data_IF_609052895884
#
_entry.id   IF_609052895884
#
_cell.length_a   1.000
_cell.length_b   1.000
_cell.length_c   1.000
_cell.angle_alpha   90.00
_cell.angle_beta   90.00
_cell.angle_gamma   90.00
#
_symmetry.space_group_name_H-M   'P 1'
#
loop_
_entity.id
_entity.type
_entity.pdbx_description
1 polymer ?
#
# COMPACT_ATOMS: atom_id res chain seq x y z
N UNK A 1 10.84 8.45 18.57
CA UNK A 1 9.61 7.14 17.62
C UNK A 1 8.20 7.96 17.47
N UNK A 2 7.69 8.93 18.11
CA UNK A 2 6.34 9.72 17.67
C UNK A 2 6.52 10.73 16.08
N UNK A 3 7.57 10.95 16.00
CA UNK A 3 8.26 11.42 14.63
C UNK A 3 7.98 10.48 13.21
N UNK A 4 8.70 9.44 13.85
CA UNK A 4 8.18 8.20 12.68
C UNK A 4 7.08 7.74 12.39
N UNK A 5 6.02 7.12 14.33
CA UNK A 5 4.67 6.75 13.63
C UNK A 5 4.03 7.68 12.80
N UNK A 6 4.11 9.22 13.10
CA UNK A 6 3.33 10.59 12.32
C UNK A 6 4.12 10.76 10.68
N UNK A 7 5.19 10.09 10.42
CA UNK A 7 5.63 10.17 9.18
C UNK A 7 4.94 9.05 8.24
N UNK A 8 4.87 7.57 9.30
CA UNK A 8 4.58 6.24 8.67
C UNK A 8 3.11 6.34 8.39
N UNK A 9 2.06 6.73 8.88
CA UNK A 9 0.65 7.12 9.12
C UNK A 9 0.32 7.92 8.20
N UNK A 10 1.35 8.84 8.35
CA UNK A 10 0.58 10.04 7.11
C UNK A 10 1.36 10.07 5.56
N UNK A 11 1.69 8.64 5.79
CA UNK A 11 2.37 8.31 4.44
C UNK A 11 3.81 9.90 3.85
N UNK A 12 4.59 10.47 4.87
CA UNK A 12 4.93 11.68 4.87
C UNK A 12 6.24 11.31 4.29
N UNK A 13 6.37 10.03 3.39
CA UNK A 13 7.94 9.92 2.90
C UNK A 13 8.54 10.88 1.90
N UNK A 14 9.80 11.20 1.91
CA UNK A 14 10.22 12.89 1.35
C UNK A 14 10.11 12.31 -0.81
N UNK A 15 10.10 10.65 -0.88
CA UNK A 15 10.16 10.15 -2.22
C UNK A 15 9.58 8.63 -1.84
N UNK A 16 8.61 8.63 -2.93
CA UNK A 16 8.67 7.20 -3.52
C UNK A 16 9.93 6.13 -3.04
N UNK A 17 11.50 6.40 -3.41
CA UNK A 17 12.57 5.34 -2.87
C UNK A 17 13.17 5.36 -1.89
N UNK A 18 12.87 7.03 -1.07
CA UNK A 18 12.53 6.22 0.99
C UNK A 18 11.88 5.49 0.84
N UNK A 19 10.75 5.02 0.57
CA UNK A 19 9.88 3.62 1.47
C UNK A 19 10.74 2.62 0.47
N UNK A 20 11.28 2.54 -0.50
CA UNK A 20 11.80 1.15 -0.89
C UNK A 20 13.77 0.96 -0.75
N UNK A 21 14.17 2.07 -0.78
CA UNK A 21 15.32 1.85 -0.17
C UNK A 21 16.31 2.29 1.18
N UNK A 22 15.36 3.45 1.53
CA UNK A 22 15.40 3.60 3.35
C UNK A 22 15.85 2.05 4.13
N UNK A 23 17.09 2.25 4.92
CA UNK A 23 17.09 1.36 6.05
C UNK A 23 17.46 1.65 7.15
N UNK A 24 16.76 3.20 7.18
CA UNK A 24 16.60 4.01 8.56
C UNK A 24 16.04 2.97 9.75
N UNK A 25 16.73 2.60 11.36
CA UNK A 25 16.23 1.82 12.03
C UNK A 25 14.67 1.69 12.19
N UNK A 26 13.62 2.76 12.37
CA UNK A 26 12.45 2.83 12.20
C UNK A 26 11.74 1.90 10.80
N UNK A 27 12.37 2.39 9.86
CA UNK A 27 11.39 1.82 8.45
C UNK A 27 11.91 0.01 8.22
N UNK A 28 13.07 -0.42 8.88
CA UNK A 28 13.20 -1.60 9.05
C UNK A 28 12.60 -2.18 10.27
N UNK A 29 12.40 -1.63 11.41
CA UNK A 29 11.32 -2.05 12.37
C UNK A 29 9.69 -2.14 11.84
N UNK A 30 9.34 -1.19 11.16
CA UNK A 30 8.14 -1.23 10.54
C UNK A 30 7.80 -2.33 9.86
N UNK A 31 8.95 -2.65 9.23
CA UNK A 31 9.04 -3.95 7.65
C UNK A 31 8.66 -4.99 8.58
N UNK A 32 9.85 -5.22 9.86
CA UNK A 32 9.97 -6.46 10.52
C UNK A 32 8.34 -6.68 10.73
N UNK A 33 7.93 -5.78 11.92
CA UNK A 33 6.41 -6.22 12.00
C UNK A 33 5.42 -6.51 11.60
N UNK A 34 5.88 -5.55 10.13
CA UNK A 34 4.70 -6.90 8.78
C UNK A 34 4.74 -8.14 9.09
N UNK A 35 5.94 -8.91 9.07
CA UNK A 35 5.90 -10.44 8.88
C UNK A 35 5.93 -10.57 10.45
N UNK A 36 5.73 -10.51 11.27
CA UNK A 36 5.85 -11.31 12.88
C UNK A 36 4.53 -11.98 13.10
N UNK A 37 4.57 -13.32 13.01
CA UNK A 37 3.77 -14.14 12.95
C UNK A 37 2.84 -14.29 14.41
N UNK A 38 4.25 -14.32 15.57
CA UNK A 38 3.81 -14.95 16.85
C UNK A 38 3.79 -13.75 17.72
N UNK A 39 2.52 -13.18 18.14
CA UNK A 39 2.42 -12.14 18.97
C UNK A 39 3.23 -11.85 20.14
N UNK A 40 3.56 -13.01 20.69
CA UNK A 40 4.98 -12.94 21.58
C UNK A 40 6.41 -12.39 21.47
N UNK A 41 6.59 -12.26 19.82
CA UNK A 41 7.76 -11.48 19.47
C UNK A 41 7.23 -10.40 19.51
N UNK A 42 6.61 -9.90 19.07
CA UNK A 42 5.87 -8.38 19.35
C UNK A 42 6.29 -7.89 20.70
N UNK A 43 5.55 -8.94 21.91
CA UNK A 43 6.01 -8.62 23.26
C UNK A 43 7.33 -8.46 23.87
N UNK A 44 8.43 -9.14 23.28
CA UNK A 44 9.43 -9.24 23.23
C UNK A 44 9.92 -7.90 22.70
N UNK A 45 9.81 -7.20 21.73
CA UNK A 45 10.28 -6.13 21.24
C UNK A 45 9.87 -4.56 21.88
N UNK A 46 8.57 -4.81 22.03
CA UNK A 46 7.83 -3.55 23.26
C UNK A 46 8.85 -3.83 24.33
N UNK A 47 9.10 -4.91 25.14
CA UNK A 47 10.20 -4.83 26.39
C UNK A 47 11.46 -4.14 25.71
N UNK A 48 12.00 -4.49 24.87
CA UNK A 48 13.33 -4.11 24.69
C UNK A 48 13.05 -2.15 23.80
N UNK A 49 12.31 -2.27 23.70
CA UNK A 49 11.69 -0.36 23.02
C UNK A 49 11.75 0.39 24.23
N UNK A 50 11.58 -0.32 25.34
CA UNK A 50 11.78 0.51 26.96
C UNK A 50 13.17 0.43 27.18
N UNK A 51 14.23 -0.14 26.93
CA UNK A 51 15.47 -0.16 27.60
C UNK A 51 16.54 -0.29 26.59
N UNK A 52 16.43 0.33 25.30
CA UNK A 52 17.25 0.49 23.65
C UNK A 52 16.75 1.40 23.06
N UNK A 53 17.61 1.98 22.00
CA UNK A 53 17.15 3.14 21.68
C UNK A 53 16.54 2.74 19.72
N UNK A 54 15.82 2.80 18.81
CA UNK A 54 16.20 2.28 17.94
C UNK A 54 17.28 1.63 16.81
N UNK A 55 17.94 1.57 16.93
CA UNK A 55 19.40 1.78 16.50
C UNK A 55 19.42 0.26 17.15
N UNK A 56 19.64 0.29 18.33
CA UNK A 56 19.86 -1.06 18.63
C UNK A 56 18.62 -2.68 18.71
N UNK A 57 17.75 -1.84 19.17
CA UNK A 57 16.10 -2.71 18.40
C UNK A 57 15.73 -3.17 17.07
N UNK A 58 16.73 -2.45 16.00
CA UNK A 58 16.81 -2.51 14.62
C UNK A 58 17.46 -3.83 14.04
N UNK A 59 18.38 -3.94 15.32
CA UNK A 59 19.93 -5.10 15.19
C UNK A 59 18.99 -6.45 16.07
N UNK A 60 18.23 -6.25 16.51
CA UNK A 60 17.49 -7.29 17.54
C UNK A 60 17.27 -8.77 16.43
N UNK A 61 17.68 -9.72 16.72
CA UNK A 61 17.51 -10.85 15.68
C UNK A 61 16.28 -11.07 15.13
N UNK A 62 15.56 -10.83 15.78
CA UNK A 62 13.97 -10.97 15.23
C UNK A 62 13.38 -10.04 14.47
N UNK A 63 14.32 -8.46 14.60
CA UNK A 63 13.49 -7.76 13.78
C UNK A 63 14.22 -7.92 12.38
N UNK A 64 15.42 -8.28 12.70
CA UNK A 64 16.46 -8.43 11.69
C UNK A 64 16.07 -9.57 10.44
N UNK A 65 15.86 -11.02 11.05
CA UNK A 65 14.89 -11.86 10.38
C UNK A 65 13.52 -11.62 9.80
N UNK A 66 12.92 -10.92 9.86
CA UNK A 66 11.67 -10.53 9.93
C UNK A 66 11.50 -9.13 8.71
N UNK A 67 12.48 -8.12 8.74
CA UNK A 67 12.90 -7.20 7.68
C UNK A 67 13.44 -8.01 6.45
N UNK A 68 14.51 -8.72 6.48
CA UNK A 68 15.55 -9.67 5.88
C UNK A 68 13.89 -10.63 5.21
N UNK A 69 13.26 -11.02 5.19
CA UNK A 69 11.48 -11.92 4.73
C UNK A 69 10.88 -10.96 4.20
N UNK A 70 10.45 -9.68 4.87
CA UNK A 70 9.89 -8.89 3.94
C UNK A 70 10.09 -8.01 2.79
N UNK A 71 12.19 -7.86 3.10
CA UNK A 71 12.38 -7.02 1.71
C UNK A 71 12.45 -7.87 0.58
N UNK A 72 12.81 -9.56 0.76
CA UNK A 72 12.39 -10.34 0.19
C UNK A 72 10.92 -11.08 -0.56
N UNK A 73 9.66 -10.73 0.01
CA UNK A 73 8.23 -10.50 -0.49
C UNK A 73 8.00 -9.64 -0.88
N UNK A 74 8.71 -8.33 -0.77
CA UNK A 74 8.28 -6.73 -1.27
C UNK A 74 9.54 -7.05 -2.68
N UNK A 75 10.25 -7.29 -3.15
CA UNK A 75 10.89 -7.53 -4.15
C UNK A 75 10.23 -8.64 -4.90
N UNK A 76 9.66 -9.65 -4.52
CA UNK A 76 9.22 -10.30 -5.41
C UNK A 76 7.49 -9.85 -5.98
N UNK A 77 6.83 -9.14 -4.63
CA UNK A 77 5.69 -8.20 -4.94
C UNK A 77 6.33 -7.29 -6.19
N UNK A 78 7.11 -6.95 -6.47
CA UNK A 78 7.14 -6.05 -7.21
C UNK A 78 7.62 -6.24 -8.56
N UNK A 79 8.13 -7.09 -8.41
CA UNK A 79 8.45 -7.91 -9.75
C UNK A 79 6.52 -8.73 -10.53
N UNK A 80 5.43 -9.02 -9.50
CA UNK A 80 4.81 -9.07 -10.06
C UNK A 80 3.62 -8.23 -10.14
N UNK A 81 3.98 -6.78 -9.86
CA UNK A 81 3.16 -5.91 -9.92
C UNK A 81 3.53 -5.38 -11.29
N UNK A 82 5.14 -5.16 -12.29
CA UNK A 82 5.41 -5.03 -12.89
C UNK A 82 5.29 -5.56 -14.18
N UNK A 83 4.80 -6.91 -14.08
CA UNK A 83 3.66 -7.78 -15.03
C UNK A 83 2.46 -7.16 -15.16
N UNK A 84 1.57 -6.81 -14.17
CA UNK A 84 0.27 -6.92 -13.65
C UNK A 84 -0.22 -5.77 -13.87
N UNK A 85 0.71 -4.67 -13.76
CA UNK A 85 0.43 -3.29 -13.75
C UNK A 85 0.84 -2.48 -14.69
N UNK A 86 -0.14 -1.36 -15.27
CA UNK A 86 -0.44 -0.71 -16.77
C UNK A 86 -1.06 0.86 -16.38
N UNK A 87 -0.88 1.72 -17.16
CA UNK A 87 -1.38 3.29 -16.82
C UNK A 87 -2.21 3.38 -18.06
N UNK A 88 -3.24 3.73 -17.36
CA UNK A 88 -4.45 4.21 -18.39
C UNK A 88 -4.96 5.65 -18.06
N UNK A 89 -4.91 6.49 -18.76
CA UNK A 89 -4.72 7.86 -18.95
C UNK A 89 -3.31 8.43 -17.26
N UNK A 90 -3.96 8.70 -16.27
CA UNK A 90 -3.05 9.05 -14.96
C UNK A 90 -3.49 8.12 -14.14
N UNK A 91 -4.33 7.15 -14.19
CA UNK A 91 -4.01 6.03 -13.29
C UNK A 91 -3.51 4.49 -13.33
N UNK A 92 -2.79 4.12 -12.94
CA UNK A 92 -2.33 3.08 -12.78
C UNK A 92 -3.42 2.31 -12.26
N UNK A 93 -3.92 1.10 -13.13
CA UNK A 93 -3.89 -0.37 -13.26
C UNK A 93 -3.76 -1.33 -13.11
N UNK A 94 -3.66 -2.56 -12.35
CA UNK A 94 -3.00 -3.66 -11.56
C UNK A 94 -4.33 -4.71 -11.31
N UNK A 95 -3.62 -5.82 -12.09
CA UNK A 95 -3.94 -6.96 -11.28
C UNK A 95 -2.87 -8.32 -10.62
N UNK A 96 -2.73 -7.85 -9.55
CA UNK A 96 -1.67 -8.84 -8.93
C UNK A 96 -1.97 -10.04 -7.90
N UNK A 97 -1.59 -11.38 -8.23
CA UNK A 97 -1.36 -11.89 -7.45
C UNK A 97 0.19 -11.95 -5.99
N UNK A 98 -0.84 -11.80 -5.13
CA UNK A 98 0.26 -11.66 -3.50
C UNK A 98 0.26 -12.81 -2.76
N UNK A 99 -0.02 -13.86 -3.45
CA UNK A 99 0.10 -15.51 -2.59
C UNK A 99 1.91 -15.29 -2.92
N UNK A 100 2.34 -15.54 -1.16
CA UNK A 100 3.75 -15.12 -1.14
C UNK A 100 4.68 -13.91 -1.43
N UNK A 101 3.70 -13.07 -1.24
CA UNK A 101 4.71 -11.73 -2.34
C UNK A 101 4.03 -10.53 -1.01
N UNK A 102 4.52 -9.54 -0.73
CA UNK A 102 4.00 -8.54 -0.38
C UNK A 102 3.97 -7.18 -1.24
N UNK A 103 2.92 -6.61 -1.44
CA UNK A 103 2.65 -5.61 -2.51
C UNK A 103 2.62 -4.26 -1.64
N UNK A 104 3.93 -3.61 -1.95
CA UNK A 104 3.78 -2.56 -1.54
C UNK A 104 2.88 -1.48 -2.08
N UNK A 105 2.03 -0.18 -1.23
CA UNK A 105 1.02 0.43 -2.08
C UNK A 105 1.79 1.56 -2.72
N UNK A 106 3.04 1.66 -2.69
CA UNK A 106 3.42 2.98 -3.19
C UNK A 106 4.09 2.19 -4.85
N UNK A 107 4.18 1.05 -4.56
CA UNK A 107 4.64 -0.14 -5.89
C UNK A 107 4.19 0.87 -7.38
N UNK A 108 2.70 1.29 -7.38
CA UNK A 108 2.64 2.03 -8.80
C UNK A 108 3.41 3.39 -9.07
N UNK A 109 3.24 4.02 -8.11
CA UNK A 109 4.05 5.49 -8.22
C UNK A 109 5.42 5.05 -8.43
N UNK A 110 6.30 4.17 -8.23
CA UNK A 110 7.49 3.87 -8.57
C UNK A 110 7.75 3.90 -10.08
N UNK A 111 6.58 2.72 -10.30
CA UNK A 111 7.19 2.06 -11.41
C UNK A 111 6.42 3.26 -13.00
N UNK A 112 5.00 4.20 -12.38
CA UNK A 112 4.77 4.77 -13.12
C UNK A 112 4.52 6.38 -12.30
N UNK A 113 5.84 7.07 -12.35
CA UNK A 113 5.81 8.28 -11.44
C UNK A 113 4.92 9.15 -11.54
N UNK A 114 4.97 9.35 -12.95
CA UNK A 114 3.63 10.56 -13.41
C UNK A 114 2.15 10.04 -13.25
N UNK A 115 1.67 9.06 -12.74
CA UNK A 115 0.67 8.62 -12.29
C UNK A 115 -0.31 9.56 -11.14
N UNK A 116 -1.10 9.85 -11.52
CA UNK A 116 -2.14 10.50 -9.92
C UNK A 116 -2.70 9.57 -9.39
N UNK A 117 -3.07 8.65 -9.92
CA UNK A 117 -3.56 7.30 -9.47
C UNK A 117 -3.15 5.82 -9.60
N UNK A 118 -4.09 5.04 -8.41
CA UNK A 118 -3.56 4.00 -8.73
C UNK A 118 -4.64 3.23 -7.95
N UNK A 119 -5.11 2.20 -8.99
CA UNK A 119 -6.40 1.02 -9.00
C UNK A 119 -6.24 -0.27 -9.11
N UNK A 120 -6.50 -1.19 -8.43
CA UNK A 120 -6.15 -2.44 -8.48
C UNK A 120 -7.04 -3.80 -7.40
N UNK A 121 -6.26 -5.03 -8.44
CA UNK A 121 -6.85 -5.95 -7.54
C UNK A 121 -5.59 -7.03 -7.39
N UNK A 122 -5.77 -7.24 -5.63
CA UNK A 122 -4.79 -7.59 -5.05
C UNK A 122 -5.66 -9.06 -4.55
N UNK A 123 -4.96 -10.65 -5.37
CA UNK A 123 -5.69 -11.39 -4.64
C UNK A 123 -4.30 -12.55 -3.65
N UNK A 124 -4.99 -12.48 -2.97
CA UNK A 124 -4.78 -13.72 -1.83
C UNK A 124 -5.22 -14.74 -1.28
N UNK A 125 -4.88 -15.47 -0.41
CA UNK A 125 -5.52 -16.77 0.28
C UNK A 125 -7.01 -16.73 0.91
N UNK A 126 -6.75 -15.36 1.47
CA UNK A 126 -7.53 -14.93 2.47
C UNK A 126 -8.90 -14.06 1.41
N UNK A 127 -8.98 -13.98 0.39
CA UNK A 127 -9.79 -13.17 -0.10
C UNK A 127 -9.17 -12.35 -1.63
N UNK A 128 -10.05 -11.58 -2.20
CA UNK A 128 -9.48 -10.40 -2.87
C UNK A 128 -9.57 -9.40 -2.65
N UNK A 129 -8.60 -8.27 -2.81
CA UNK A 129 -8.78 -6.72 -2.19
C UNK A 129 -8.88 -5.72 -3.27
N UNK A 130 -9.97 -5.27 -3.53
CA UNK A 130 -9.35 -4.27 -4.45
C UNK A 130 -9.53 -3.04 -3.77
N UNK A 131 -8.62 -2.09 -4.17
CA UNK A 131 -7.59 -1.26 -3.83
C UNK A 131 -7.16 0.22 -4.59
N UNK A 132 -7.83 1.24 -4.14
CA UNK A 132 -7.27 2.66 -4.87
C UNK A 132 -6.44 3.64 -4.01
N UNK A 133 -5.41 4.27 -4.46
CA UNK A 133 -5.00 5.46 -3.44
C UNK A 133 -4.72 6.69 -4.51
N UNK A 134 -4.46 7.79 -3.98
CA UNK A 134 -4.12 8.99 -4.55
C UNK A 134 -2.35 9.04 -4.96
N UNK A 135 -1.42 9.94 -5.61
CA UNK A 135 -0.03 9.63 -5.77
C UNK A 135 -0.33 10.48 -4.17
N UNK A 136 1.14 10.06 -3.39
CA UNK A 136 0.99 11.08 -2.12
C UNK A 136 1.70 12.46 -2.26
N UNK A 137 2.85 12.10 -3.53
CA UNK A 137 4.02 12.89 -4.55
C UNK A 137 3.60 13.80 -5.47
N UNK A 138 2.12 14.04 -5.36
CA UNK A 138 1.60 14.60 -6.51
C UNK A 138 0.58 15.69 -5.85
N UNK A 139 0.79 17.13 -6.20
CA UNK A 139 -0.39 18.51 -5.66
C UNK A 139 -1.18 18.44 -6.84
N UNK A 140 -2.59 18.00 -6.48
CA UNK A 140 -4.07 17.86 -7.04
C UNK A 140 -5.41 17.37 -6.10
N UNK A 141 -6.53 18.41 -6.84
CA UNK A 141 -7.36 17.77 -6.30
C UNK A 141 -7.61 16.39 -6.06
N UNK A 142 -8.30 15.59 -5.37
CA UNK A 142 -8.21 14.51 -4.98
C UNK A 142 -9.68 13.66 -5.59
N UNK A 143 -10.63 13.09 -6.45
CA UNK A 143 -11.39 12.39 -6.06
C UNK A 143 -11.59 11.54 -5.16
N UNK A 144 -13.07 11.58 -3.98
CA UNK A 144 -12.89 10.97 -2.88
C UNK A 144 -12.87 9.22 -2.98
N UNK A 145 -11.84 9.20 -3.04
CA UNK A 145 -11.74 7.46 -3.03
C UNK A 145 -12.58 6.72 -1.69
N UNK A 146 -12.50 6.86 -0.56
CA UNK A 146 -13.51 6.36 0.18
C UNK A 146 -14.96 6.77 -0.22
N UNK A 147 -15.30 7.62 -0.08
CA UNK A 147 -17.10 7.55 -1.11
C UNK A 147 -17.41 7.21 -2.12
N UNK A 148 -16.37 6.73 -2.82
CA UNK A 148 -16.13 5.70 -4.14
C UNK A 148 -16.48 4.16 -3.35
N UNK A 149 -15.38 3.94 -2.75
CA UNK A 149 -15.76 2.78 -2.22
C UNK A 149 -16.68 2.18 -1.04
N UNK A 150 -17.35 3.25 -0.46
CA UNK A 150 -18.35 3.12 0.05
C UNK A 150 -19.49 3.26 -0.48
N UNK A 151 -20.11 3.02 -1.23
CA UNK A 151 -21.25 2.76 -2.93
C UNK A 151 -20.96 0.68 -2.68
N UNK A 152 -19.59 0.74 -2.70
CA UNK A 152 -19.62 -0.64 -3.33
C UNK A 152 -19.12 -1.82 -1.67
N UNK A 153 -19.29 -0.93 -0.87
CA UNK A 153 -19.57 -1.72 0.77
C UNK A 153 -17.82 -1.98 0.58
N UNK A 154 -16.89 -1.28 0.44
CA UNK A 154 -15.77 -0.90 0.66
C UNK A 154 -15.67 0.07 2.04
N UNK A 155 -14.79 0.76 2.01
CA UNK A 155 -14.53 2.12 2.75
C UNK A 155 -12.55 2.46 2.75
N UNK A 156 -12.40 3.59 3.20
CA UNK A 156 -11.07 4.10 3.46
C UNK A 156 -11.15 6.14 3.92
N UNK A 157 -10.50 6.75 3.14
CA UNK A 157 -10.41 8.32 3.15
C UNK A 157 -10.14 8.77 1.92
N UNK A 158 -10.23 9.93 2.03
CA UNK A 158 -10.07 11.34 0.64
C UNK A 158 -9.24 10.51 -0.14
N UNK A 159 -7.97 9.83 0.58
CA UNK A 159 -6.85 9.53 -0.55
C UNK A 159 -6.36 8.38 -0.26
N UNK A 160 -7.50 7.08 0.07
CA UNK A 160 -7.14 5.95 -0.07
C UNK A 160 -7.91 4.99 0.22
N UNK A 161 -8.84 3.64 -0.47
CA UNK A 161 -9.72 3.27 0.26
C UNK A 161 -9.52 2.01 -0.50
N UNK A 162 -9.98 0.72 -0.04
CA UNK A 162 -10.30 -0.40 0.00
C UNK A 162 -11.51 -1.60 -0.03
N UNK A 163 -11.97 -2.48 -0.63
CA UNK A 163 -13.10 -3.12 0.01
C UNK A 163 -12.31 -4.63 -0.61
N UNK A 164 -12.80 -5.48 0.53
CA UNK A 164 -11.95 -7.17 0.24
C UNK A 164 -13.67 -8.00 -0.22
N UNK A 165 -13.48 -8.43 -1.08
CA UNK A 165 -14.25 -9.79 -1.97
C UNK A 165 -14.08 -10.62 -1.29
N UNK A 166 -15.21 -11.57 -0.60
CA UNK A 166 -15.33 -13.13 -0.10
C UNK A 166 -14.87 -13.70 -1.26
N UNK A 167 -14.45 -15.09 -1.25
CA UNK A 167 -14.25 -15.95 -2.23
C UNK A 167 -15.35 -16.23 -2.66
N UNK A 168 -16.41 -17.03 -2.86
CA UNK A 168 -17.79 -16.00 -3.97
C UNK A 168 -18.12 -15.35 -4.25
N UNK A 169 -17.25 -14.25 -4.26
CA UNK A 169 -17.34 -12.99 -5.19
C UNK A 169 -16.19 -12.63 -6.23
N UNK A 170 -15.40 -13.76 -6.52
CA UNK A 170 -14.07 -13.97 -6.96
C UNK A 170 -14.15 -13.21 -8.32
N UNK A 171 -14.83 -13.59 -9.14
CA UNK A 171 -15.51 -13.38 -10.39
C UNK A 171 -15.49 -11.71 -10.84
N UNK A 172 -16.58 -11.00 -9.82
CA UNK A 172 -17.03 -10.04 -9.81
C UNK A 172 -15.61 -9.10 -10.08
N UNK A 173 -14.43 -9.33 -9.38
CA UNK A 173 -13.86 -8.38 -8.59
C UNK A 173 -12.86 -7.54 -10.20
N UNK A 174 -12.99 -7.66 -11.56
CA UNK A 174 -12.87 -6.81 -12.69
C UNK A 174 -13.90 -5.82 -13.15
N UNK A 175 -14.56 -6.34 -12.64
CA UNK A 175 -16.05 -5.42 -13.11
C UNK A 175 -16.30 -4.72 -11.50
N UNK A 176 -15.63 -4.97 -10.73
CA UNK A 176 -15.96 -3.62 -9.68
C UNK A 176 -14.32 -2.71 -9.76
N UNK A 177 -13.41 -3.40 -10.06
CA UNK A 177 -12.35 -2.14 -10.39
C UNK A 177 -12.61 -1.27 -11.65
N UNK A 178 -13.25 -2.31 -12.57
CA UNK A 178 -13.69 -0.92 -13.86
C UNK A 178 -14.54 0.08 -13.05
N UNK A 179 -15.69 -0.13 -12.47
CA UNK A 179 -16.71 0.52 -11.38
C UNK A 179 -15.74 1.73 -10.69
N UNK A 180 -14.56 1.46 -10.02
CA UNK A 180 -13.96 2.53 -9.09
C UNK A 180 -13.19 3.18 -10.36
N UNK A 181 -12.33 2.79 -11.12
CA UNK A 181 -11.76 3.28 -12.06
C UNK A 181 -12.76 4.63 -13.17
N UNK A 182 -13.90 3.82 -13.71
CA UNK A 182 -14.62 4.61 -14.21
C UNK A 182 -14.88 6.05 -13.15
N UNK A 183 -15.34 5.72 -11.89
CA UNK A 183 -15.89 6.40 -10.80
C UNK A 183 -14.43 8.09 -10.93
N UNK A 184 -13.38 7.59 -10.44
CA UNK A 184 -12.23 8.28 -10.41
C UNK A 184 -12.33 9.25 -11.57
N UNK A 185 -12.22 8.32 -13.01
CA UNK A 185 -12.31 9.02 -14.49
C UNK A 185 -13.28 10.42 -14.48
N UNK A 186 -14.28 9.86 -14.16
CA UNK A 186 -15.55 10.70 -13.91
C UNK A 186 -15.72 11.71 -12.96
N UNK A 187 -15.13 11.58 -11.74
CA UNK A 187 -14.83 12.93 -11.11
C UNK A 187 -13.62 13.65 -11.54
N UNK A 188 -12.55 13.31 -11.97
CA UNK A 188 -11.62 14.35 -12.75
C UNK A 188 -12.10 14.47 -13.50
N UNK A 189 -12.79 14.28 -14.61
CA UNK A 189 -13.32 14.98 -16.10
C UNK A 189 -14.57 16.33 -15.26
N UNK A 190 -14.82 16.36 -14.56
CA UNK A 190 -16.19 17.30 -13.98
C UNK A 190 -15.35 18.44 -13.29
N UNK A 191 -14.20 17.74 -12.27
CA UNK A 191 -13.62 18.60 -11.93
C UNK A 191 -12.51 19.65 -12.60
N UNK A 192 -12.05 19.07 -14.03
CA UNK A 192 -11.35 20.09 -14.98
C UNK A 192 -12.03 20.81 -16.05
N UNK A 193 -13.28 20.33 -15.68
CA UNK A 193 -14.48 21.30 -16.32
C UNK A 193 -15.20 22.75 -15.91
N UNK A 194 -14.48 22.84 -14.86
CA UNK A 194 -15.42 24.11 -13.77
C UNK A 194 -14.27 25.01 -13.98
N UNK A 195 -14.90 26.52 -14.61
CA UNK A 195 -13.80 27.37 -14.65
C UNK A 195 -13.04 27.97 -13.52
#
# INVERSE_FOLDING_TARGET
MVEWATKIDAARYASVDEVFESSSPALTINLALSQIADPRQCDQLLRHLKESDLDRLAMHPVVEKNATRALRLSTDGLKRFRKGGYLVDDIVVFDVDARNAVINRYAPYRVFPSARYSAGIIRKDDGIRITAMRNPWKEFKSAPLGRIFEKIGGGGHQRVATVVLKSAKSDEAPDVLEAVVSSIRRHERLSHRSP
#
